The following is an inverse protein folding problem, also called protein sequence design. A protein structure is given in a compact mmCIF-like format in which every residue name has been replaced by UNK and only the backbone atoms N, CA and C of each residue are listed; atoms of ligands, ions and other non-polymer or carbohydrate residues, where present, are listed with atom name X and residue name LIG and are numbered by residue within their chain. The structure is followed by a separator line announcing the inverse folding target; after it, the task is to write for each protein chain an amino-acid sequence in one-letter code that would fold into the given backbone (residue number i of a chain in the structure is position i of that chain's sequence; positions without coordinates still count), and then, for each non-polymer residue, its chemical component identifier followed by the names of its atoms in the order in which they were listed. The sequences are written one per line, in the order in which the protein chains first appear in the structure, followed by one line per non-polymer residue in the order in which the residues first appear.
data_IF_910910062459
#
_entry.id   IF_910910062459
#
_cell.length_a   1.000
_cell.length_b   1.000
_cell.length_c   1.000
_cell.angle_alpha   90.00
_cell.angle_beta   90.00
_cell.angle_gamma   90.00
#
_symmetry.space_group_name_H-M   'P 1'
#
loop_
_entity.id
_entity.type
_entity.pdbx_description
1 polymer ?
#
# COMPACT_ATOMS: atom_id res chain seq x y z
N UNK A 1 -25.31 63.13 8.71
CA UNK A 1 -26.28 61.97 8.73
C UNK A 1 -25.47 60.98 7.98
N UNK A 2 -24.22 60.25 8.48
CA UNK A 2 -23.78 59.24 7.36
C UNK A 2 -24.07 58.19 7.37
N UNK A 3 -24.80 57.18 6.80
CA UNK A 3 -25.23 56.01 6.76
C UNK A 3 -23.82 55.31 5.74
N UNK A 4 -22.94 54.66 6.92
CA UNK A 4 -22.07 53.80 6.33
C UNK A 4 -22.77 52.09 5.86
N UNK A 5 -22.66 51.88 4.58
CA UNK A 5 -23.18 50.44 4.67
C UNK A 5 -22.10 49.51 4.59
N UNK A 6 -22.27 48.76 5.28
CA UNK A 6 -21.44 47.45 5.43
C UNK A 6 -21.76 46.54 4.72
N UNK A 7 -20.54 46.83 3.74
CA UNK A 7 -19.99 45.54 2.98
C UNK A 7 -20.28 44.61 2.83
N UNK A 8 -20.56 43.11 3.45
CA UNK A 8 -20.54 41.72 3.60
C UNK A 8 -19.10 41.16 3.15
N UNK A 9 -18.59 40.88 4.11
CA UNK A 9 -16.93 40.37 3.77
C UNK A 9 -17.19 39.10 3.43
N UNK A 10 -18.23 38.64 3.43
CA UNK A 10 -18.77 36.97 3.49
C UNK A 10 -18.46 36.78 1.76
N UNK A 11 -18.71 37.52 0.58
CA UNK A 11 -18.76 37.14 -0.49
C UNK A 11 -17.95 37.15 -1.15
N UNK A 12 -16.58 37.64 -0.79
CA UNK A 12 -15.05 37.68 -1.54
C UNK A 12 -14.24 36.83 -0.89
N UNK A 13 -14.50 35.98 -0.10
CA UNK A 13 -14.05 34.43 0.14
C UNK A 13 -14.49 33.72 -1.13
N UNK A 14 -15.63 33.01 -1.03
CA UNK A 14 -15.98 32.65 -1.71
C UNK A 14 -15.48 32.13 -3.22
N UNK A 15 -15.83 33.79 -3.64
CA UNK A 15 -15.24 34.14 -5.42
C UNK A 15 -13.64 33.98 -5.63
N UNK A 16 -12.52 33.52 -4.60
CA UNK A 16 -11.61 33.32 -4.92
C UNK A 16 -10.79 31.75 -4.79
N UNK A 17 -11.78 31.07 -4.28
CA UNK A 17 -11.61 29.41 -4.48
C UNK A 17 -12.14 29.15 -5.54
N UNK A 18 -13.27 29.70 -5.91
CA UNK A 18 -13.46 28.99 -7.36
C UNK A 18 -12.37 29.44 -8.49
N UNK A 19 -11.77 30.74 -8.52
CA UNK A 19 -10.60 30.66 -9.48
C UNK A 19 -9.29 29.84 -9.58
N UNK A 20 -9.30 28.91 -7.96
CA UNK A 20 -8.39 27.98 -7.99
C UNK A 20 -8.69 26.43 -8.69
N UNK A 21 -9.65 26.14 -8.21
CA UNK A 21 -10.06 24.92 -9.68
C UNK A 21 -10.65 24.94 -10.83
N UNK A 22 -10.18 24.32 -11.64
CA UNK A 22 -10.31 24.36 -13.21
C UNK A 22 -11.64 23.33 -13.29
N UNK A 23 -12.58 23.63 -13.83
CA UNK A 23 -13.98 22.82 -14.24
C UNK A 23 -13.51 21.51 -14.96
N UNK A 24 -13.94 20.78 -14.03
CA UNK A 24 -13.63 19.19 -14.56
C UNK A 24 -14.28 18.61 -15.64
N UNK A 25 -13.84 18.27 -16.63
CA UNK A 25 -14.18 17.42 -18.05
C UNK A 25 -13.13 16.19 -18.39
N UNK A 26 -13.67 16.04 -19.33
CA UNK A 26 -12.88 14.60 -20.33
C UNK A 26 -11.57 14.72 -20.34
N UNK A 27 -11.11 16.07 -20.80
CA UNK A 27 -9.62 16.74 -21.22
C UNK A 27 -8.78 17.00 -20.02
N UNK A 28 -9.29 17.13 -18.30
CA UNK A 28 -8.51 17.37 -17.67
C UNK A 28 -7.30 16.59 -16.97
N UNK A 29 -7.93 15.38 -17.29
CA UNK A 29 -6.20 14.06 -17.46
C UNK A 29 -5.46 14.15 -18.30
N UNK A 30 -6.16 14.99 -19.10
CA UNK A 30 -4.22 15.72 -20.93
C UNK A 30 -4.00 16.65 -20.41
N UNK A 31 -4.34 17.80 -19.68
CA UNK A 31 -3.89 18.97 -19.22
C UNK A 31 -2.47 18.65 -18.21
N UNK A 32 -1.67 20.10 -18.51
CA UNK A 32 0.03 19.93 -17.56
C UNK A 32 -0.59 19.65 -16.23
N UNK A 33 0.11 19.27 -15.08
CA UNK A 33 0.40 19.49 -13.85
C UNK A 33 0.47 20.83 -13.75
N UNK A 34 -0.18 21.60 -12.75
CA UNK A 34 0.78 22.79 -12.04
C UNK A 34 1.87 22.68 -11.12
N UNK A 35 2.44 23.72 -11.15
CA UNK A 35 3.88 23.41 -10.09
C UNK A 35 3.77 24.70 -9.47
N UNK A 36 3.98 24.30 -7.59
CA UNK A 36 5.02 25.34 -6.92
C UNK A 36 5.95 24.72 -6.50
N UNK A 37 6.68 25.81 -6.29
CA UNK A 37 8.43 25.32 -5.88
C UNK A 37 7.94 25.74 -4.16
N UNK A 38 9.35 25.18 -3.37
CA UNK A 38 9.10 25.14 -1.85
C UNK A 38 10.70 25.26 -1.42
N UNK A 39 11.30 25.89 -1.45
CA UNK A 39 12.50 25.56 -0.84
C UNK A 39 12.78 24.84 -2.02
N UNK A 40 13.54 25.27 -3.26
CA UNK A 40 14.15 24.62 -4.23
C UNK A 40 13.46 23.36 -4.40
N UNK A 41 12.70 22.82 -3.87
CA UNK A 41 11.40 21.62 -4.13
C UNK A 41 10.14 21.93 -5.00
N UNK A 42 10.46 20.92 -6.06
CA UNK A 42 8.80 21.41 -6.71
C UNK A 42 7.91 20.26 -6.66
N UNK A 43 6.63 20.81 -5.84
CA UNK A 43 4.98 20.13 -5.91
C UNK A 43 4.41 20.51 -6.87
N UNK A 44 4.21 19.01 -7.87
CA UNK A 44 3.26 19.34 -9.14
C UNK A 44 1.88 18.61 -8.41
N UNK A 45 0.66 19.52 -8.77
CA UNK A 45 -0.54 18.83 -8.18
C UNK A 45 -1.91 19.02 -9.85
N UNK A 46 -2.99 19.05 -9.47
CA UNK A 46 -3.88 19.18 -10.41
C UNK A 46 -4.88 19.55 -9.42
N UNK A 47 -5.30 20.51 -9.69
CA UNK A 47 -6.79 20.98 -8.72
C UNK A 47 -7.91 21.74 -10.28
N UNK A 48 -9.19 20.39 -9.51
CA UNK A 48 -10.68 20.32 -10.61
C UNK A 48 -11.90 19.90 -9.62
N UNK A 49 -12.68 20.92 -10.20
CA UNK A 49 -13.74 21.04 -9.50
C UNK A 49 -15.50 20.97 -10.43
N UNK A 50 -16.42 20.21 -9.86
CA UNK A 50 -17.43 20.94 -10.29
C UNK A 50 -18.42 21.90 -9.68
N UNK A 51 -19.06 23.08 -10.82
CA UNK A 51 -19.33 24.07 -10.07
C UNK A 51 -20.10 23.73 -9.29
N UNK A 52 -21.06 22.52 -9.02
CA UNK A 52 -22.57 22.85 -7.86
C UNK A 52 -21.32 22.05 -6.70
N UNK A 53 -20.27 21.79 -6.40
CA UNK A 53 -20.10 21.31 -4.89
C UNK A 53 -18.51 22.25 -4.58
N UNK A 54 -18.16 23.51 -5.74
CA UNK A 54 -16.85 23.98 -5.58
C UNK A 54 -16.45 24.81 -4.61
N UNK A 55 -17.61 24.87 -3.61
CA UNK A 55 -17.56 25.40 -2.50
C UNK A 55 -17.46 24.68 -1.68
N UNK A 56 -17.68 23.25 -1.51
CA UNK A 56 -17.11 22.54 -0.06
C UNK A 56 -15.88 22.57 0.43
N UNK A 57 -15.27 21.58 1.43
CA UNK A 57 -14.13 21.51 1.74
C UNK A 57 -13.13 20.91 0.35
N UNK A 58 -11.75 21.63 -0.02
CA UNK A 58 -11.22 20.39 -1.10
C UNK A 58 -10.89 19.54 -0.50
N UNK A 59 -10.59 18.31 -0.90
CA UNK A 59 -10.27 16.55 -1.19
C UNK A 59 -8.26 17.06 -1.42
N UNK A 60 -7.57 16.75 -0.64
CA UNK A 60 -6.51 16.25 -1.21
C UNK A 60 -6.15 14.57 -1.15
N UNK A 61 -5.48 14.49 -2.65
CA UNK A 61 -5.26 12.88 -2.57
C UNK A 61 -4.00 12.79 -2.90
N UNK A 62 -2.91 12.22 -1.57
CA UNK A 62 -1.89 11.51 -1.68
C UNK A 62 -1.93 10.43 -2.61
N UNK A 63 -1.15 9.87 -3.76
CA UNK A 63 -0.92 8.77 -3.88
C UNK A 63 -0.08 7.86 -3.23
N UNK A 64 0.14 5.93 -3.35
CA UNK A 64 0.56 5.44 -3.21
C UNK A 64 1.99 5.65 -4.28
N UNK A 65 3.03 4.67 -3.85
CA UNK A 65 4.21 4.46 -4.27
C UNK A 65 4.29 4.18 -5.82
N UNK A 66 3.33 3.74 -6.42
CA UNK A 66 3.42 3.23 -8.11
C UNK A 66 1.86 4.16 -8.37
N UNK A 67 1.45 5.25 -7.32
CA UNK A 67 0.33 6.11 -8.31
C UNK A 67 1.00 7.21 -8.68
N UNK A 68 -0.03 8.27 -9.57
CA UNK A 68 -0.07 9.52 -10.02
C UNK A 68 -1.45 9.63 -10.63
N UNK A 69 -1.34 10.84 -11.06
CA UNK A 69 -2.93 11.57 -11.22
C UNK A 69 -3.36 10.67 -12.59
N UNK A 70 -3.05 9.70 -13.00
CA UNK A 70 -3.98 8.85 -13.94
C UNK A 70 -4.34 7.90 -13.40
N UNK A 71 -3.54 7.62 -12.12
CA UNK A 71 -4.52 6.43 -11.51
C UNK A 71 -5.83 6.89 -10.92
N UNK A 72 -6.14 7.53 -10.23
CA UNK A 72 -7.05 8.44 -10.19
C UNK A 72 -8.33 8.80 -11.69
N UNK A 73 -7.89 8.82 -12.74
CA UNK A 73 -8.75 9.17 -13.60
C UNK A 73 -10.37 8.94 -13.96
N UNK A 74 -10.59 7.26 -13.55
CA UNK A 74 -11.73 7.10 -13.29
C UNK A 74 -11.73 6.67 -11.92
N UNK A 75 -11.84 7.55 -10.88
CA UNK A 75 -11.98 7.20 -9.60
C UNK A 75 -12.51 8.51 -8.95
N UNK A 76 -11.96 9.68 -10.00
CA UNK A 76 -12.40 11.26 -9.26
C UNK A 76 -14.11 11.57 -9.34
N UNK A 77 -14.42 11.10 -10.64
CA UNK A 77 -16.29 11.72 -10.58
C UNK A 77 -17.48 11.20 -9.68
N UNK A 78 -16.96 10.00 -8.43
CA UNK A 78 -17.68 10.00 -7.59
C UNK A 78 -17.17 10.47 -6.17
N UNK A 79 -15.86 11.29 -6.17
CA UNK A 79 -15.74 12.21 -5.20
C UNK A 79 -15.91 13.61 -5.05
N UNK A 80 -16.69 14.26 -6.49
CA UNK A 80 -17.08 15.59 -6.57
C UNK A 80 -18.27 15.63 -5.74
N UNK A 81 -19.11 14.86 -5.39
CA UNK A 81 -20.13 14.78 -4.61
C UNK A 81 -19.97 15.41 -2.89
N UNK A 82 -18.49 14.89 -2.83
CA UNK A 82 -18.28 15.35 -1.23
C UNK A 82 -17.10 16.57 -1.17
N UNK A 83 -16.87 16.88 -2.39
CA UNK A 83 -15.83 18.60 -2.51
C UNK A 83 -14.99 18.22 -3.58
N UNK A 84 -14.83 19.45 -4.17
CA UNK A 84 -13.30 19.76 -4.97
C UNK A 84 -12.15 19.03 -4.73
N UNK A 85 -11.15 18.67 -6.17
CA UNK A 85 -10.40 17.51 -5.81
C UNK A 85 -9.04 18.16 -5.95
N UNK A 86 -7.98 18.06 -5.68
CA UNK A 86 -6.38 18.27 -5.61
C UNK A 86 -5.70 16.96 -5.11
N UNK A 87 -5.06 16.50 -6.66
CA UNK A 87 -4.29 14.94 -6.94
C UNK A 87 -3.07 15.95 -6.47
N UNK A 88 -2.11 15.36 -5.96
CA UNK A 88 -0.82 16.03 -5.08
C UNK A 88 0.27 15.02 -5.41
N UNK A 89 1.51 15.32 -6.24
CA UNK A 89 2.86 14.67 -6.88
C UNK A 89 3.59 15.51 -5.68
N UNK A 90 4.45 14.95 -4.48
CA UNK A 90 5.64 15.46 -3.85
C UNK A 90 6.73 15.08 -4.49
N UNK A 91 8.17 15.77 -4.16
CA UNK A 91 9.52 15.33 -4.53
C UNK A 91 9.49 13.52 -4.35
N UNK A 92 9.80 13.22 -5.65
CA UNK A 92 10.18 11.75 -5.97
C UNK A 92 8.77 10.93 -5.60
N UNK A 93 7.81 11.77 -5.80
CA UNK A 93 6.33 10.58 -5.66
C UNK A 93 5.30 11.23 -7.05
N UNK A 94 4.47 9.93 -7.25
CA UNK A 94 3.76 10.18 -8.34
C UNK A 94 4.54 10.29 -9.85
N UNK A 95 3.98 11.45 -10.07
CA UNK A 95 4.72 12.22 -11.93
C UNK A 95 5.74 12.97 -11.65
N UNK A 96 5.84 13.29 -10.58
CA UNK A 96 6.51 14.06 -10.21
C UNK A 96 8.10 13.60 -10.13
N UNK A 97 8.96 13.58 -11.21
CA UNK A 97 10.65 13.15 -11.54
C UNK A 97 11.46 13.79 -11.08
N UNK A 98 11.33 14.93 -9.99
CA UNK A 98 12.30 15.46 -9.38
C UNK A 98 13.27 14.87 -7.99
N UNK A 99 14.62 14.45 -8.64
CA UNK A 99 15.27 13.69 -7.57
C UNK A 99 16.23 14.73 -7.16
N UNK A 100 16.59 16.27 -7.37
CA UNK A 100 17.50 17.09 -6.96
C UNK A 100 16.65 18.32 -6.74
N UNK A 101 16.81 18.77 -5.72
CA UNK A 101 17.02 20.24 -5.19
C UNK A 101 17.43 21.31 -5.96
N UNK A 102 16.52 22.40 -6.66
CA UNK A 102 17.35 23.07 -7.51
C UNK A 102 18.45 23.95 -6.98
N UNK A 103 18.26 24.51 -5.69
CA UNK A 103 18.92 25.35 -4.85
C UNK A 103 20.14 25.09 -4.07
N UNK A 104 20.20 23.73 -3.96
CA UNK A 104 20.85 23.01 -2.61
C UNK A 104 21.65 21.97 -3.00
N UNK A 105 21.18 21.58 -4.28
CA UNK A 105 21.95 20.47 -5.15
C UNK A 105 21.71 18.94 -4.32
N UNK A 106 20.86 19.10 -2.85
CA UNK A 106 20.22 18.10 -2.45
C UNK A 106 19.63 16.84 -2.65
N UNK A 107 19.95 15.66 -2.92
CA UNK A 107 19.38 14.70 -3.17
C UNK A 107 17.85 14.67 -2.41
N UNK A 108 16.79 14.34 -3.29
CA UNK A 108 15.15 13.81 -2.78
C UNK A 108 15.46 12.60 -1.55
N UNK A 109 16.31 11.82 -2.07
CA UNK A 109 16.71 10.66 -0.62
C UNK A 109 17.15 11.33 0.50
N UNK A 110 17.71 12.29 0.84
CA UNK A 110 17.52 13.22 2.04
C UNK A 110 16.05 13.84 2.75
N UNK A 111 14.90 13.87 1.94
CA UNK A 111 13.88 13.85 2.53
C UNK A 111 13.21 12.80 3.23
N UNK A 112 12.63 12.88 4.44
CA UNK A 112 12.11 11.88 4.68
C UNK A 112 10.62 12.21 5.34
N UNK A 113 9.90 10.93 4.91
CA UNK A 113 8.22 11.26 5.11
C UNK A 113 7.75 12.11 5.99
N UNK A 114 7.94 12.98 6.83
CA UNK A 114 7.88 13.54 7.85
C UNK A 114 8.43 15.31 7.13
N UNK A 115 9.01 15.18 6.39
CA UNK A 115 9.61 16.25 5.81
C UNK A 115 8.34 16.74 4.49
N UNK A 116 7.86 15.10 3.76
CA UNK A 116 6.70 15.39 2.51
C UNK A 116 5.54 16.10 3.50
N UNK A 117 5.60 15.61 4.52
CA UNK A 117 4.30 16.21 5.49
C UNK A 117 4.02 17.52 5.97
N UNK A 118 4.86 17.72 6.20
CA UNK A 118 5.48 19.44 6.45
C UNK A 118 5.21 20.22 5.11
N UNK A 119 6.22 19.62 4.06
CA UNK A 119 6.48 20.76 2.57
C UNK A 119 4.75 20.87 2.37
N UNK A 120 3.65 19.85 2.07
CA UNK A 120 2.59 19.50 1.72
C UNK A 120 2.00 20.55 2.79
N UNK A 121 1.99 20.86 4.22
CA UNK A 121 1.58 22.13 4.53
C UNK A 121 2.13 23.20 4.44
N UNK A 122 3.33 23.58 4.06
CA UNK A 122 3.60 25.02 3.43
C UNK A 122 3.06 25.32 1.63
N UNK A 123 2.72 24.01 1.43
CA UNK A 123 1.76 23.82 0.16
C UNK A 123 0.47 24.28 0.05
N UNK A 124 -0.41 24.07 1.11
CA UNK A 124 -1.55 24.77 1.68
C UNK A 124 -1.40 26.38 2.00
N UNK A 125 -0.64 26.37 2.68
CA UNK A 125 -0.70 28.21 3.03
C UNK A 125 -0.06 28.87 1.72
N UNK A 126 0.85 28.11 0.59
CA UNK A 126 0.91 28.93 -0.31
C UNK A 126 -0.14 29.21 -1.10
N UNK A 127 -1.23 28.07 -1.27
CA UNK A 127 -2.28 28.45 -1.99
C UNK A 127 -4.25 28.74 -1.28
N UNK A 128 -3.76 29.05 -0.09
CA UNK A 128 -4.68 29.70 0.57
C UNK A 128 -5.53 28.76 1.07
N UNK A 129 -5.32 27.66 1.59
CA UNK A 129 -6.06 26.63 2.10
C UNK A 129 -6.35 26.62 3.52
N UNK A 130 -6.98 26.95 4.00
CA UNK A 130 -7.28 27.07 5.44
C UNK A 130 -7.65 25.56 6.21
N UNK A 131 -8.81 24.77 5.22
CA UNK A 131 -9.31 24.00 5.55
C UNK A 131 -9.22 22.51 4.65
N UNK A 132 -8.97 21.35 4.64
CA UNK A 132 -9.00 20.72 3.35
C UNK A 132 -9.18 18.80 4.20
N UNK A 133 -10.32 18.53 3.21
CA UNK A 133 -9.92 16.64 3.63
C UNK A 133 -8.82 16.14 3.42
N UNK A 134 -8.29 15.00 3.98
CA UNK A 134 -6.93 14.71 2.91
C UNK A 134 -7.08 12.72 3.02
N UNK A 135 -6.97 12.58 1.80
CA UNK A 135 -6.68 11.21 1.32
C UNK A 135 -5.34 10.53 1.24
N UNK A 136 -5.02 9.44 1.92
CA UNK A 136 -3.77 9.01 1.82
C UNK A 136 -3.71 7.34 1.55
N UNK A 137 -3.33 6.95 0.88
CA UNK A 137 -3.11 5.67 -0.80
C UNK A 137 -1.74 5.26 0.26
N UNK A 138 -1.41 3.88 0.75
CA UNK A 138 -0.32 3.11 1.02
C UNK A 138 0.49 4.20 1.53
N UNK A 139 1.87 4.32 0.42
CA UNK A 139 2.83 5.33 1.42
C UNK A 139 2.49 6.87 1.14
N UNK A 140 1.02 7.10 0.85
CA UNK A 140 1.12 8.23 0.89
C UNK A 140 -0.42 8.51 1.86
N UNK A 141 -0.42 7.29 2.81
CA UNK A 141 -1.46 7.46 4.30
C UNK A 141 -0.26 8.03 5.44
N UNK A 142 0.89 7.80 4.92
CA UNK A 142 1.91 7.91 5.81
C UNK A 142 2.48 9.15 5.69
N UNK A 143 2.16 10.08 4.65
CA UNK A 143 2.45 11.17 4.40
C UNK A 143 1.76 12.12 5.02
N UNK A 144 0.38 11.96 4.56
CA UNK A 144 -1.25 12.58 5.47
C UNK A 144 -1.08 12.57 6.70
N UNK A 145 -0.47 11.43 7.34
CA UNK A 145 -0.29 11.12 8.77
C UNK A 145 0.48 12.47 9.43
N UNK A 146 1.79 12.49 8.26
CA UNK A 146 2.68 13.34 9.48
C UNK A 146 2.40 15.04 8.71
N UNK A 147 1.45 15.37 8.10
CA UNK A 147 0.76 16.08 7.88
C UNK A 147 -0.27 16.72 8.86
N UNK A 148 -0.73 15.60 9.40
CA UNK A 148 -1.94 15.72 10.33
C UNK A 148 -1.48 15.65 11.71
N UNK A 149 -0.05 14.96 12.01
CA UNK A 149 0.64 15.95 13.13
C UNK A 149 1.27 16.94 13.09
N UNK A 150 1.44 17.17 12.41
CA UNK A 150 2.25 18.63 12.48
C UNK A 150 1.79 20.06 11.89
N UNK A 151 0.08 19.71 11.29
CA UNK A 151 -0.62 21.00 10.92
C UNK A 151 -2.09 20.25 10.99
N UNK A 152 -2.41 19.39 12.37
CA UNK A 152 -3.99 19.50 12.70
C UNK A 152 -4.49 20.34 12.28
N UNK A 153 -4.51 21.85 12.64
CA UNK A 153 -5.56 22.53 12.39
C UNK A 153 -5.93 22.81 10.87
N UNK A 154 -5.01 22.18 9.88
CA UNK A 154 -5.80 22.03 8.40
C UNK A 154 -6.93 20.90 7.85
N UNK A 155 -7.04 19.99 8.89
CA UNK A 155 -7.49 19.07 8.52
C UNK A 155 -8.94 18.65 9.05
N UNK A 156 -9.78 18.60 8.44
CA UNK A 156 -11.47 18.48 8.67
C UNK A 156 -11.30 17.05 9.23
N UNK A 157 -11.34 16.00 7.93
CA UNK A 157 -11.00 14.79 7.66
C UNK A 157 -9.92 14.09 7.00
N UNK A 158 -9.89 13.18 7.67
CA UNK A 158 -8.87 11.78 6.90
C UNK A 158 -9.26 10.32 6.49
N UNK A 159 -8.93 10.35 5.01
CA UNK A 159 -9.05 8.89 4.75
C UNK A 159 -7.36 8.12 4.76
N UNK A 160 -7.20 6.86 5.67
CA UNK A 160 -6.17 6.34 5.30
C UNK A 160 -6.34 4.74 4.74
N UNK A 161 -5.91 4.00 3.44
CA UNK A 161 -5.90 3.18 2.97
C UNK A 161 -4.85 2.40 2.76
N UNK A 162 -4.44 1.29 3.45
CA UNK A 162 -3.19 0.25 3.95
C UNK A 162 -2.32 1.10 4.26
N UNK A 163 -2.52 1.35 5.71
CA UNK A 163 -1.68 2.00 6.68
C UNK A 163 -1.38 0.91 7.90
N UNK A 164 -0.38 0.98 8.49
CA UNK A 164 0.15 0.66 9.43
C UNK A 164 1.07 1.19 10.76
N UNK A 165 0.99 1.20 11.36
CA UNK A 165 1.82 1.69 12.50
C UNK A 165 3.02 1.49 12.62
N UNK A 166 3.38 0.16 12.27
CA UNK A 166 4.41 -0.37 12.28
C UNK A 166 4.87 -0.80 11.62
N UNK A 167 6.16 -1.45 11.00
CA UNK A 167 6.95 -2.11 9.94
C UNK A 167 6.65 -3.51 10.14
N UNK A 168 6.23 -4.57 10.12
CA UNK A 168 7.16 -5.69 10.40
C UNK A 168 8.51 -6.27 9.63
N UNK A 169 8.65 -7.04 10.22
CA UNK A 169 10.30 -7.75 9.51
C UNK A 169 9.61 -8.71 8.55
N UNK A 170 9.08 -9.16 8.28
CA UNK A 170 8.73 -9.69 7.33
C UNK A 170 8.33 -8.62 5.84
N UNK A 171 7.58 -7.43 6.34
CA UNK A 171 7.42 -6.56 4.74
C UNK A 171 8.65 -6.16 4.81
N UNK A 172 9.29 -5.33 5.77
CA UNK A 172 10.77 -5.02 5.57
C UNK A 172 12.03 -5.88 4.73
N UNK A 173 11.97 -7.52 4.82
CA UNK A 173 12.46 -8.34 4.11
C UNK A 173 11.66 -8.10 3.00
N UNK A 174 10.87 -7.94 2.06
CA UNK A 174 10.37 -7.66 0.87
C UNK A 174 10.54 -6.89 0.36
N UNK A 175 10.35 -5.92 1.20
CA UNK A 175 10.85 -4.44 0.77
C UNK A 175 12.45 -4.75 0.21
N UNK A 176 13.26 -4.57 0.84
CA UNK A 176 14.94 -5.21 1.24
C UNK A 176 15.16 -6.12 -0.29
N UNK A 177 14.28 -7.18 -0.31
CA UNK A 177 14.70 -8.26 -1.85
C UNK A 177 13.70 -7.47 -2.87
N UNK A 178 12.82 -6.71 -3.00
CA UNK A 178 12.28 -5.77 -4.23
C UNK A 178 13.63 -4.77 -4.39
N UNK A 179 14.30 -4.26 -3.68
CA UNK A 179 15.50 -3.13 -4.03
C UNK A 179 16.81 -3.93 -4.12
N UNK A 180 16.82 -5.11 -3.78
CA UNK A 180 17.95 -6.73 -4.44
C UNK A 180 17.71 -6.61 -5.68
N UNK A 181 16.41 -7.06 -6.09
CA UNK A 181 16.19 -7.19 -7.44
C UNK A 181 16.32 -6.45 -8.75
N UNK A 182 15.80 -5.29 -8.31
CA UNK A 182 16.01 -3.82 -9.24
C UNK A 182 17.31 -3.48 -9.11
N UNK A 183 17.80 -3.46 -8.15
CA UNK A 183 19.44 -2.79 -8.37
C UNK A 183 20.28 -3.95 -9.09
N UNK A 184 20.34 -5.84 -9.15
CA UNK A 184 20.50 -6.44 -9.80
C UNK A 184 20.45 -6.46 -11.26
N UNK A 185 19.55 -5.47 -11.95
CA UNK A 185 18.79 -5.67 -12.99
C UNK A 185 18.06 -6.53 -13.54
N UNK A 186 17.55 -7.41 -12.36
CA UNK A 186 16.16 -8.76 -12.91
C UNK A 186 15.19 -8.22 -12.51
N UNK A 187 14.84 -7.13 -13.78
CA UNK A 187 13.55 -6.50 -13.83
C UNK A 187 11.84 -7.47 -13.53
N UNK A 188 12.60 -8.36 -14.45
CA UNK A 188 11.13 -8.90 -14.53
C UNK A 188 11.02 -10.06 -13.39
N UNK A 189 11.51 -10.37 -12.50
CA UNK A 189 11.70 -10.49 -11.10
C UNK A 189 11.12 -9.85 -10.48
N UNK A 190 11.47 -8.80 -10.54
CA UNK A 190 10.85 -7.52 -9.99
C UNK A 190 9.83 -7.38 -9.90
N UNK A 191 9.07 -7.11 -10.99
CA UNK A 191 7.98 -7.02 -11.46
C UNK A 191 7.37 -8.09 -10.98
N UNK A 192 7.39 -9.13 -11.31
CA UNK A 192 6.77 -10.02 -10.64
C UNK A 192 6.31 -10.29 -8.99
N UNK A 193 7.70 -9.84 -8.49
CA UNK A 193 7.59 -9.93 -7.00
C UNK A 193 6.47 -8.85 -6.16
N UNK A 194 6.91 -7.44 -6.86
CA UNK A 194 5.52 -6.53 -6.42
C UNK A 194 4.07 -6.99 -6.67
N UNK A 195 4.22 -7.23 -7.83
CA UNK A 195 2.68 -8.16 -8.22
C UNK A 195 2.08 -8.88 -6.96
N UNK A 196 2.94 -9.95 -6.87
CA UNK A 196 2.91 -11.01 -5.99
C UNK A 196 2.74 -10.96 -4.00
N UNK A 197 3.72 -9.46 -4.13
CA UNK A 197 3.44 -8.77 -2.98
C UNK A 197 2.25 -7.76 -2.94
N UNK A 198 1.82 -7.13 -3.83
CA UNK A 198 0.17 -6.01 -3.34
C UNK A 198 -0.91 -6.87 -4.05
N UNK A 199 -1.00 -7.91 -5.02
CA UNK A 199 -2.17 -8.41 -5.04
C UNK A 199 -2.30 -10.13 -4.74
N UNK A 200 -2.84 -9.94 -3.94
CA UNK A 200 -3.46 -10.99 -2.96
C UNK A 200 -3.72 -12.68 -4.09
N UNK A 201 -2.05 -13.16 -4.53
CA UNK A 201 -2.15 -13.94 -5.53
C UNK A 201 -3.36 -15.52 -5.24
N UNK A 202 -3.36 -15.66 -3.93
CA UNK A 202 -3.93 -16.26 -2.94
C UNK A 202 -6.09 -16.61 -3.22
N UNK A 203 -6.22 -15.31 -3.38
CA UNK A 203 -7.81 -14.41 -3.63
C UNK A 203 -8.04 -14.12 -4.50
N UNK A 204 -7.43 -14.51 -6.08
CA UNK A 204 -7.23 -13.57 -7.26
C UNK A 204 -8.56 -14.16 -7.88
N UNK A 205 -9.52 -15.07 -7.35
CA UNK A 205 -10.93 -15.27 -8.27
C UNK A 205 -11.93 -14.30 -7.41
N UNK A 206 -11.27 -13.88 -6.09
CA UNK A 206 -12.60 -13.51 -5.11
C UNK A 206 -12.43 -11.81 -5.70
N UNK A 207 -11.14 -11.68 -5.48
CA UNK A 207 -10.91 -10.42 -5.85
C UNK A 207 -11.77 -9.70 -7.26
N UNK A 208 -11.23 -11.12 -8.32
CA UNK A 208 -11.52 -10.89 -9.94
C UNK A 208 -10.58 -9.45 -10.54
N UNK A 209 -9.59 -9.36 -9.93
CA UNK A 209 -8.50 -8.57 -10.58
C UNK A 209 -8.60 -9.21 -12.06
N UNK A 210 -8.64 -8.21 -13.31
CA UNK A 210 -8.84 -8.85 -14.40
C UNK A 210 -7.34 -8.80 -14.95
N UNK A 211 -6.93 -9.90 -16.06
CA UNK A 211 -5.76 -10.41 -16.50
C UNK A 211 -5.31 -8.92 -17.48
N UNK A 212 -6.03 -8.50 -17.54
CA UNK A 212 -5.29 -7.25 -18.61
C UNK A 212 -4.60 -6.03 -17.53
N UNK A 213 -5.26 -5.74 -16.13
CA UNK A 213 -5.09 -4.84 -15.08
C UNK A 213 -3.68 -5.51 -14.53
N UNK A 214 -3.97 -7.19 -13.95
CA UNK A 214 -2.82 -7.53 -13.61
C UNK A 214 -1.48 -7.55 -14.76
N UNK A 215 -1.79 -7.40 -16.21
CA UNK A 215 -0.68 -7.22 -16.71
C UNK A 215 -0.05 -5.93 -17.13
N UNK A 216 -0.75 -4.92 -17.08
CA UNK A 216 -0.57 -3.54 -17.29
C UNK A 216 0.45 -2.88 -15.76
N UNK A 217 -0.14 -3.65 -15.44
CA UNK A 217 0.43 -3.57 -14.01
C UNK A 217 2.14 -3.69 -13.52
N UNK A 218 1.94 -5.28 -14.00
CA UNK A 218 3.53 -5.90 -13.91
C UNK A 218 4.40 -5.03 -14.90
N UNK A 219 3.86 -4.31 -16.33
CA UNK A 219 4.61 -3.59 -17.29
C UNK A 219 4.93 -2.52 -16.98
N UNK A 220 4.05 -2.26 -15.64
CA UNK A 220 4.60 -0.43 -15.24
C UNK A 220 5.46 -1.15 -14.39
N UNK A 221 5.61 -1.61 -13.49
CA UNK A 221 7.15 -2.14 -12.74
C UNK A 221 8.40 -2.89 -13.58
N UNK A 222 8.27 -3.50 -13.94
CA UNK A 222 9.18 -4.36 -15.37
C UNK A 222 10.23 -2.94 -15.88
N UNK A 223 9.33 -2.61 -16.77
CA UNK A 223 9.72 -1.23 -17.60
C UNK A 223 10.14 -0.20 -17.16
N UNK A 224 10.82 -0.17 -15.47
CA UNK A 224 10.77 0.98 -14.72
C UNK A 224 11.87 1.56 -15.39
N UNK A 225 11.84 2.96 -16.18
CA UNK A 225 12.65 4.01 -16.43
C UNK A 225 13.81 3.82 -15.44
N UNK A 226 15.06 4.31 -15.56
CA UNK A 226 16.21 4.88 -14.63
C UNK A 226 15.74 5.96 -13.54
N UNK A 227 15.28 6.91 -13.67
CA UNK A 227 14.40 7.86 -12.87
C UNK A 227 13.08 6.88 -11.95
N UNK A 228 12.37 5.93 -12.69
CA UNK A 228 11.32 5.58 -11.65
C UNK A 228 12.15 4.52 -10.72
N UNK A 229 13.37 3.93 -10.91
CA UNK A 229 14.23 2.98 -10.37
C UNK A 229 14.37 3.67 -9.26
N UNK A 230 15.22 4.96 -9.25
CA UNK A 230 15.78 5.81 -8.48
C UNK A 230 14.54 6.33 -7.20
N UNK A 231 13.41 6.74 -7.82
CA UNK A 231 12.15 7.31 -7.07
C UNK A 231 11.66 5.75 -6.45
N UNK A 232 11.88 4.59 -6.82
CA UNK A 232 11.37 3.39 -5.97
C UNK A 232 12.77 3.33 -4.90
N UNK A 233 13.55 3.01 -5.16
CA UNK A 233 14.74 3.28 -4.64
C UNK A 233 14.47 4.24 -3.18
N UNK A 234 14.13 5.48 -3.49
CA UNK A 234 14.25 6.72 -2.36
C UNK A 234 12.98 6.38 -1.55
N UNK A 235 12.07 5.89 -2.15
CA UNK A 235 10.83 5.63 -1.18
C UNK A 235 10.48 4.51 -0.10
N UNK A 236 11.19 3.19 -1.06
CA UNK A 236 11.50 1.74 -0.19
C UNK A 236 12.17 2.55 0.96
N UNK A 237 13.41 3.44 0.33
CA UNK A 237 14.13 3.35 1.99
C UNK A 237 13.73 4.62 3.03
N UNK A 238 12.84 5.28 2.65
CA UNK A 238 11.87 6.00 3.78
C UNK A 238 11.12 5.30 4.26
N UNK A 239 10.50 4.11 3.95
CA UNK A 239 9.87 3.27 4.61
C UNK A 239 10.60 2.51 5.32
N UNK A 240 11.74 1.88 5.31
CA UNK A 240 12.80 1.13 5.67
C UNK A 240 13.47 1.42 7.20
N UNK A 241 13.44 3.38 7.07
CA UNK A 241 14.20 3.98 8.06
C UNK A 241 12.74 4.73 8.82
N UNK A 242 11.41 4.41 8.41
CA UNK A 242 10.47 4.52 9.33
C UNK A 242 10.28 3.85 10.54
N UNK A 243 10.00 4.50 11.68
CA UNK A 243 9.79 3.91 13.23
C UNK A 243 8.60 3.85 13.39
N UNK A 244 7.44 4.47 12.90
CA UNK A 244 6.53 4.93 13.18
C UNK A 244 5.50 6.02 12.62
N UNK A 245 4.45 5.25 12.43
CA UNK A 245 3.08 6.72 11.49
C UNK A 245 2.77 7.39 12.57
N UNK A 246 2.63 8.78 12.03
CA UNK A 246 1.81 9.29 13.72
C UNK A 246 0.40 8.87 13.74
N UNK A 247 -0.20 9.23 14.46
CA UNK A 247 -1.50 8.75 14.74
C UNK A 247 -2.57 10.07 14.80
N UNK A 248 -3.97 10.60 13.82
CA UNK A 248 -3.99 11.70 13.65
C UNK A 248 -5.55 11.93 15.05
N UNK A 249 -5.83 12.81 15.13
CA UNK A 249 -6.30 13.63 16.05
C UNK A 249 -7.81 14.11 15.51
N UNK A 250 -7.71 13.82 14.04
CA UNK A 250 -9.29 14.55 13.51
C UNK A 250 -10.14 13.22 13.01
N UNK A 251 -11.33 13.76 12.98
CA UNK A 251 -11.92 12.45 12.27
C UNK A 251 -11.29 11.61 10.97
N UNK A 252 -11.53 10.18 11.16
CA UNK A 252 -10.57 9.75 10.21
C UNK A 252 -11.02 8.06 10.24
N UNK A 253 -11.30 7.85 8.43
CA UNK A 253 -11.52 6.83 8.43
C UNK A 253 -10.55 5.64 7.75
N UNK A 254 -9.79 4.66 8.25
CA UNK A 254 -8.82 3.79 8.33
C UNK A 254 -9.51 2.65 7.25
N UNK A 255 -8.96 2.05 6.17
CA UNK A 255 -9.89 1.44 4.64
C UNK A 255 -8.84 0.44 4.70
N UNK A 256 -9.23 -0.75 4.42
CA UNK A 256 -7.83 -1.86 3.84
C UNK A 256 -8.45 -2.95 2.93
N UNK A 257 -8.38 -3.44 1.89
CA UNK A 257 -9.15 -4.66 1.37
C UNK A 257 -9.23 -5.46 2.62
N UNK A 258 -10.26 -6.62 2.29
CA UNK A 258 -10.41 -8.00 3.13
C UNK A 258 -9.68 -8.40 3.32
N UNK A 259 -8.56 -8.91 1.95
CA UNK A 259 -7.66 -9.42 1.56
C UNK A 259 -6.02 -8.96 1.25
N UNK A 260 -5.85 -8.01 1.84
CA UNK A 260 -4.63 -7.44 1.89
C UNK A 260 -3.73 -8.13 2.95
N UNK A 261 -2.29 -8.34 1.37
CA UNK A 261 -1.32 -9.47 2.28
C UNK A 261 -0.28 -8.61 2.31
N UNK A 262 -0.53 -7.08 2.08
CA UNK A 262 0.77 -6.16 1.93
C UNK A 262 0.74 -5.45 3.52
N UNK A 263 -0.40 -4.71 3.19
CA UNK A 263 -0.76 -4.02 4.92
C UNK A 263 -1.46 -4.74 5.28
N UNK A 264 -1.50 -5.72 6.27
CA UNK A 264 -2.35 -6.85 6.98
C UNK A 264 -3.72 -6.31 7.25
N UNK A 265 -4.96 -6.34 7.17
CA UNK A 265 -6.50 -5.97 7.97
C UNK A 265 -5.96 -5.15 9.82
N UNK A 266 -5.23 -6.40 10.24
CA UNK A 266 -4.99 -6.29 11.23
C UNK A 266 -4.06 -5.26 11.69
N UNK A 267 -3.35 -4.85 10.85
CA UNK A 267 -2.43 -4.00 10.70
C UNK A 267 -2.79 -2.75 10.96
N UNK A 268 -3.72 -2.35 9.77
CA UNK A 268 -4.96 -1.18 9.93
C UNK A 268 -5.71 -1.22 10.92
N UNK A 269 -6.40 -2.35 11.69
CA UNK A 269 -6.91 -2.29 12.69
C UNK A 269 -6.33 -1.88 13.70
N UNK A 270 -4.88 -2.19 13.94
CA UNK A 270 -3.93 -1.68 15.34
C UNK A 270 -3.71 -0.04 15.28
N UNK A 271 -3.49 0.25 13.60
CA UNK A 271 -3.88 1.55 14.14
C UNK A 271 -4.75 2.56 14.17
N UNK A 272 -5.85 2.20 13.63
CA UNK A 272 -7.20 2.76 13.81
C UNK A 272 -7.80 2.38 15.29
N UNK A 273 -7.55 1.56 15.95
CA UNK A 273 -7.57 1.30 17.48
C UNK A 273 -6.94 2.69 18.35
N UNK A 274 -5.75 3.44 17.82
CA UNK A 274 -5.16 4.52 18.29
C UNK A 274 -5.28 5.54 18.32
N UNK A 275 -6.39 6.06 16.98
CA UNK A 275 -7.52 7.29 16.33
C UNK A 275 -8.21 7.37 17.40
N UNK A 276 -8.30 8.26 17.91
CA UNK A 276 -9.40 9.12 18.84
C UNK A 276 -10.40 8.94 18.57
N UNK A 277 -10.76 9.34 17.09
CA UNK A 277 -11.97 9.85 16.32
C UNK A 277 -12.11 8.70 14.81
N UNK A 278 -11.83 7.80 14.92
CA UNK A 278 -11.87 6.48 13.78
C UNK A 278 -13.62 5.78 13.58
N UNK A 279 -13.09 5.90 11.71
CA UNK A 279 -14.20 4.83 11.77
C UNK A 279 -13.14 3.77 11.16
N UNK A 280 -13.66 2.31 11.15
CA UNK A 280 -13.30 1.40 10.02
C UNK A 280 -14.20 0.70 9.47
N UNK A 281 -13.66 0.40 8.18
CA UNK A 281 -14.31 -0.28 7.20
C UNK A 281 -13.30 -1.51 6.39
N UNK A 282 -13.20 -2.52 5.82
CA UNK A 282 -12.86 -3.45 5.07
C UNK A 282 -13.75 -3.34 3.34
N UNK A 283 -12.67 -3.29 2.65
CA UNK A 283 -13.59 -3.53 1.51
C UNK A 283 -13.73 -5.05 0.83
N UNK A 284 -14.99 -5.32 1.01
CA UNK A 284 -15.12 -6.54 0.41
C UNK A 284 -14.61 -7.38 -1.06
N UNK A 285 -13.61 -8.46 -0.39
CA UNK A 285 -13.51 -9.17 -2.16
C UNK A 285 -11.98 -8.72 -2.49
N UNK A 286 -11.35 -7.28 -1.82
CA UNK A 286 -10.51 -6.72 -2.52
C UNK A 286 -8.98 -7.07 -1.14
N UNK A 287 -7.60 -6.94 -1.64
CA UNK A 287 -6.23 -6.42 -1.38
C UNK A 287 -5.97 -5.22 -1.17
N UNK A 288 -4.94 -5.10 -1.73
CA UNK A 288 -3.96 -3.82 -1.36
C UNK A 288 -4.07 -2.81 -2.40
N UNK A 289 -5.04 -3.11 -3.93
CA UNK A 289 -5.22 -2.12 -4.67
C UNK A 289 -6.96 -2.01 -5.07
N UNK A 290 -7.55 -2.06 -4.20
CA UNK A 290 -9.17 -2.06 -3.93
C UNK A 290 -9.61 -1.13 -5.06
N UNK A 291 -8.87 -0.31 -5.63
CA UNK A 291 -9.45 0.90 -6.56
C UNK A 291 -9.31 0.65 -7.47
N UNK A 292 -8.77 -0.28 -8.00
CA UNK A 292 -8.40 -1.43 -9.27
C UNK A 292 -9.14 -2.39 -9.23
N UNK A 293 -9.74 -3.03 -7.86
CA UNK A 293 -10.75 -4.46 -7.85
C UNK A 293 -12.03 -3.83 -7.40
N UNK A 294 -12.67 -3.04 -6.69
CA UNK A 294 -13.89 -2.74 -6.26
C UNK A 294 -13.68 -1.04 -6.47
N UNK A 295 -13.51 -0.54 -7.39
CA UNK A 295 -13.37 1.03 -7.58
C UNK A 295 -14.87 1.53 -7.48
N UNK A 296 -16.02 1.19 -7.76
CA UNK A 296 -17.34 1.75 -7.42
C UNK A 296 -17.29 1.40 -5.68
N UNK A 297 -17.32 0.62 -5.22
CA UNK A 297 -17.30 0.36 -3.58
C UNK A 297 -16.53 1.07 -2.98
N UNK A 298 -15.36 1.21 -3.35
CA UNK A 298 -14.19 2.21 -2.64
C UNK A 298 -14.19 3.22 -2.78
N UNK A 299 -14.88 4.19 -4.05
CA UNK A 299 -14.96 5.66 -4.07
C UNK A 299 -16.42 5.89 -3.48
N UNK A 300 -17.04 4.76 -3.31
CA UNK A 300 -18.44 4.94 -2.69
C UNK A 300 -18.57 5.07 -1.15
N UNK A 301 -17.36 4.75 -0.60
CA UNK A 301 -17.03 4.06 0.70
C UNK A 301 -16.42 5.89 0.96
N UNK A 302 -15.55 6.22 0.32
CA UNK A 302 -14.47 7.51 0.34
C UNK A 302 -15.27 8.52 0.47
N UNK A 303 -16.39 8.47 -0.82
CA UNK A 303 -17.07 9.84 -0.93
C UNK A 303 -18.29 9.97 0.37
N UNK A 304 -18.60 9.04 0.63
CA UNK A 304 -19.44 8.92 1.91
C UNK A 304 -18.99 9.63 3.47
N UNK A 305 -18.11 8.63 3.38
CA UNK A 305 -17.49 9.50 4.60
C UNK A 305 -17.12 10.73 4.39
N UNK A 306 -16.43 11.23 3.39
CA UNK A 306 -16.11 12.55 3.17
C UNK A 306 -17.10 13.49 3.43
N UNK A 307 -18.13 13.34 2.82
CA UNK A 307 -19.73 13.89 3.15
C UNK A 307 -20.51 13.92 4.32
N UNK A 308 -19.84 13.21 5.44
CA UNK A 308 -20.34 13.27 6.62
C UNK A 308 -21.51 12.28 7.32
N UNK A 309 -21.45 11.16 5.83
CA UNK A 309 -22.97 10.03 5.93
C UNK A 309 -22.48 8.51 6.47
N UNK A 310 -23.48 8.40 7.31
CA UNK A 310 -22.75 6.91 7.44
C UNK A 310 -22.62 6.10 6.60
N UNK A 311 -21.24 4.85 7.08
CA UNK A 311 -20.78 3.76 6.13
C UNK A 311 -21.31 2.65 6.56
N UNK A 312 -22.32 2.52 7.26
CA UNK A 312 -22.69 1.19 7.84
C UNK A 312 -23.25 0.70 7.13
N UNK A 313 -23.89 1.16 6.02
CA UNK A 313 -25.19 0.29 5.16
C UNK A 313 -24.71 0.41 3.44
N UNK A 314 -23.57 0.67 3.41
CA UNK A 314 -22.41 0.67 1.87
C UNK A 314 -22.43 -1.09 1.34
N UNK A 315 -22.87 -1.00 0.02
CA UNK A 315 -22.47 -2.23 -0.46
C UNK A 315 -21.17 -2.88 -0.65
N UNK A 316 -20.77 -4.17 -0.83
CA UNK A 316 -19.36 -4.41 -0.63
C UNK A 316 -18.21 -4.23 0.48
N UNK A 317 -19.07 -2.91 1.14
CA UNK A 317 -18.36 -2.61 2.50
C UNK A 317 -18.44 -3.39 3.74
N UNK A 318 -17.44 -3.63 4.55
CA UNK A 318 -17.56 -4.25 5.72
C UNK A 318 -16.89 -3.07 7.08
N UNK A 319 -18.00 -2.28 7.45
CA UNK A 319 -17.49 -1.66 8.65
C UNK A 319 -17.54 -2.57 9.86
N UNK A 320 -16.12 -2.33 10.78
CA UNK A 320 -16.13 -2.58 11.93
C UNK A 320 -16.47 -1.54 13.19
N UNK A 321 -16.70 -2.35 14.35
CA UNK A 321 -16.44 -1.24 15.47
C UNK A 321 -15.37 -2.09 16.40
N UNK A 322 -15.24 -0.93 17.00
CA UNK A 322 -13.80 -1.02 18.49
C UNK A 322 -14.25 -2.34 18.58
N UNK A 323 -14.59 -3.10 19.32
CA UNK A 323 -14.46 -4.58 19.82
C UNK A 323 -14.33 -5.42 18.51
N UNK A 324 -14.92 -5.67 17.92
CA UNK A 324 -14.69 -6.41 16.67
C UNK A 324 -13.24 -6.03 16.24
N UNK A 325 -12.44 -4.89 16.09
CA UNK A 325 -11.16 -4.88 16.08
C UNK A 325 -10.30 -5.04 16.27
N UNK A 326 -10.30 -5.30 18.10
CA UNK A 326 -9.62 -5.79 19.17
C UNK A 326 -9.65 -7.42 18.84
N UNK A 327 -10.62 -8.18 18.09
CA UNK A 327 -10.54 -9.53 18.43
C UNK A 327 -10.12 -10.26 16.92
N UNK A 328 -10.18 -9.23 16.19
CA UNK A 328 -9.64 -9.50 14.28
C UNK A 328 -8.22 -10.50 14.58
N UNK A 329 -8.42 -11.28 13.77
CA UNK A 329 -6.94 -12.76 13.18
C UNK A 329 -5.89 -11.90 12.32
N UNK A 330 -4.44 -11.70 13.39
CA UNK A 330 -3.22 -11.72 12.90
C UNK A 330 -3.07 -12.19 11.09
N UNK A 331 -3.53 -13.16 11.23
CA UNK A 331 -2.78 -13.82 10.18
C UNK A 331 -3.56 -13.87 8.80
N UNK A 332 -2.80 -13.14 8.01
CA UNK A 332 -4.23 -13.47 6.51
C UNK A 332 -4.36 -14.42 6.09
N UNK A 333 -3.52 -15.67 6.11
CA UNK A 333 -3.54 -16.96 5.78
C UNK A 333 -2.92 -18.01 6.66
N UNK A 334 -3.97 -18.89 6.88
CA UNK A 334 -3.83 -20.15 7.78
C UNK A 334 -2.51 -20.82 7.54
N UNK A 335 -1.73 -21.34 7.85
CA UNK A 335 -0.78 -22.43 7.94
C UNK A 335 -1.57 -23.98 7.82
N UNK A 336 -0.83 -24.68 7.23
CA UNK A 336 -1.30 -26.03 6.61
C UNK A 336 0.28 -26.81 7.00
N UNK A 337 -0.22 -28.09 7.57
CA UNK A 337 1.02 -29.63 7.66
C UNK A 337 0.51 -29.80 6.63
N UNK A 338 2.19 -30.46 5.81
CA UNK A 338 1.94 -31.24 4.40
C UNK A 338 2.05 -33.13 4.53
N UNK A 339 1.55 -33.47 3.82
CA UNK A 339 1.71 -35.21 4.16
C UNK A 339 2.69 -35.83 3.87
N UNK A 340 3.72 -34.88 3.04
CA UNK A 340 5.07 -35.49 2.99
C UNK A 340 5.96 -34.57 3.48
N UNK A 341 6.21 -34.56 4.49
CA UNK A 341 7.04 -33.46 5.13
C UNK A 341 8.52 -33.01 4.69
N UNK A 342 9.07 -34.21 4.49
CA UNK A 342 10.36 -34.34 3.82
C UNK A 342 10.65 -33.71 2.76
N UNK A 343 11.45 -32.61 3.15
CA UNK A 343 12.13 -32.06 1.72
C UNK A 343 13.57 -31.56 1.93
N UNK A 344 14.14 -31.01 1.07
CA UNK A 344 15.36 -30.11 1.10
C UNK A 344 15.44 -28.63 0.81
N UNK A 345 16.02 -28.11 1.70
CA UNK A 345 16.78 -26.74 1.22
C UNK A 345 17.89 -26.64 1.15
N UNK A 346 18.22 -25.83 -0.31
CA UNK A 346 19.45 -26.04 -1.53
C UNK A 346 19.89 -24.57 -1.01
N UNK A 347 21.47 -24.18 -1.22
CA UNK A 347 22.28 -23.41 -1.63
C UNK A 347 21.87 -23.11 -2.78
N UNK A 348 21.85 -22.00 -3.60
CA UNK A 348 21.78 -22.10 -4.72
C UNK A 348 23.24 -21.82 -5.72
N UNK A 349 24.49 -21.32 -5.02
CA UNK A 349 25.56 -20.98 -5.33
C UNK A 349 26.77 -22.29 -4.91
N UNK A 350 26.39 -22.72 -3.98
CA UNK A 350 27.34 -23.98 -3.59
C UNK A 350 26.37 -24.97 -3.77
N UNK A 351 27.42 -26.68 -2.74
CA UNK A 351 26.85 -27.99 -3.00
C UNK A 351 25.95 -28.22 -1.73
N UNK A 352 25.69 -26.97 -0.53
CA UNK A 352 25.28 -27.12 0.44
C UNK A 352 23.66 -27.69 -0.07
N UNK A 353 23.09 -28.86 0.54
CA UNK A 353 21.82 -29.51 0.23
C UNK A 353 21.09 -29.86 2.17
N UNK A 354 20.73 -29.38 2.45
CA UNK A 354 20.07 -29.81 4.16
C UNK A 354 18.72 -30.85 3.48
N UNK A 355 18.45 -31.89 4.36
CA UNK A 355 17.66 -32.36 4.87
C UNK A 355 16.48 -31.59 5.62
N UNK A 356 15.43 -31.26 5.68
CA UNK A 356 14.83 -30.89 6.32
C UNK A 356 13.03 -31.22 6.51
N UNK A 357 12.68 -31.13 7.57
CA UNK A 357 10.65 -31.19 7.44
C UNK A 357 10.07 -29.94 7.51
N UNK A 358 9.09 -29.87 6.62
CA UNK A 358 8.20 -29.00 6.43
C UNK A 358 6.78 -29.79 7.87
N UNK A 359 6.89 -28.31 8.86
CA UNK A 359 6.29 -28.02 9.58
C UNK A 359 4.98 -27.82 9.24
N UNK A 360 5.08 -26.79 8.73
CA UNK A 360 3.69 -26.27 8.17
C UNK A 360 3.92 -24.93 7.18
N UNK A 361 3.41 -24.71 6.51
CA UNK A 361 3.35 -23.96 5.26
C UNK A 361 1.94 -23.17 4.63
N UNK A 362 2.12 -22.15 4.14
CA UNK A 362 1.11 -21.48 3.09
C UNK A 362 1.57 -21.00 2.29
N UNK A 363 0.92 -19.70 1.42
CA UNK A 363 1.52 -19.38 -0.08
C UNK A 363 2.71 -18.34 0.44
N UNK A 364 3.14 -18.25 1.72
CA UNK A 364 3.78 -16.84 1.86
C UNK A 364 5.08 -17.04 2.88
N UNK A 365 5.26 -18.60 3.09
CA UNK A 365 6.05 -18.83 3.67
C UNK A 365 5.96 -20.53 4.18
N UNK A 366 6.92 -20.80 4.98
CA UNK A 366 7.31 -22.15 5.81
C UNK A 366 7.98 -22.56 6.78
N UNK A 367 7.72 -23.10 7.69
CA UNK A 367 8.26 -23.64 9.09
C UNK A 367 9.02 -24.47 8.28
N UNK A 368 10.29 -24.78 9.16
CA UNK A 368 10.77 -25.84 9.11
C UNK A 368 11.92 -26.22 10.12
N UNK A 369 11.99 -27.80 9.93
CA UNK A 369 12.73 -28.52 11.43
C UNK A 369 13.95 -29.25 10.68
N UNK A 370 14.53 -29.43 11.35
CA UNK A 370 15.83 -30.11 10.93
C UNK A 370 16.38 -30.94 12.07
N UNK A 371 16.86 -32.22 11.22
CA UNK A 371 17.59 -32.94 13.14
C UNK A 371 18.69 -32.43 13.65
N UNK A 372 18.79 -31.57 13.46
CA UNK A 372 19.59 -30.74 14.84
C UNK A 372 19.71 -29.12 14.73
N UNK A 373 19.96 -28.26 15.72
CA UNK A 373 20.18 -27.11 15.55
C UNK A 373 21.47 -26.71 14.46
N UNK A 374 22.69 -27.06 14.28
CA UNK A 374 23.75 -27.46 13.57
C UNK A 374 23.59 -26.75 12.35
N UNK A 375 22.52 -27.44 12.09
CA UNK A 375 21.60 -27.60 10.29
C UNK A 375 21.01 -26.14 10.08
N UNK A 376 20.53 -26.37 11.28
CA UNK A 376 19.17 -24.85 11.13
C UNK A 376 20.14 -23.49 10.84
N UNK A 377 20.77 -23.34 11.92
CA UNK A 377 21.94 -22.60 11.99
C UNK A 377 22.88 -22.21 10.83
N UNK A 378 23.35 -23.17 10.29
CA UNK A 378 23.74 -23.17 8.66
C UNK A 378 23.02 -22.62 7.81
N UNK A 379 21.88 -23.08 7.67
CA UNK A 379 21.24 -22.77 6.89
C UNK A 379 20.36 -21.45 6.46
N UNK A 380 20.63 -20.92 7.85
CA UNK A 380 20.29 -19.53 8.51
C UNK A 380 21.62 -18.52 8.34
N UNK A 381 22.59 -18.76 7.63
CA UNK A 381 24.14 -18.24 7.12
C UNK A 381 23.46 -17.70 5.88
N UNK A 382 22.73 -17.87 5.08
CA UNK A 382 22.52 -18.00 3.67
C UNK A 382 20.86 -17.05 3.31
N UNK A 383 20.68 -16.06 4.05
CA UNK A 383 19.58 -15.52 4.36
C UNK A 383 18.81 -15.05 3.12
N UNK A 384 19.17 -15.29 2.14
CA UNK A 384 18.33 -15.17 0.47
C UNK A 384 19.19 -16.15 -0.23
N UNK A 385 19.61 -16.84 -0.36
CA UNK A 385 20.22 -17.77 -1.71
C UNK A 385 19.72 -19.63 -1.30
N UNK A 386 19.18 -19.37 -0.84
CA UNK A 386 18.57 -20.72 0.02
C UNK A 386 16.97 -20.78 -0.87
N UNK A 387 17.01 -21.95 -1.52
CA UNK A 387 15.57 -22.38 -2.23
C UNK A 387 15.07 -24.04 -1.43
N UNK A 388 13.44 -24.17 -0.99
CA UNK A 388 13.39 -25.04 -0.78
C UNK A 388 12.77 -25.99 -2.32
N UNK A 389 12.87 -27.40 -1.62
CA UNK A 389 12.76 -28.69 -2.83
C UNK A 389 11.25 -28.81 -2.41
N UNK A 390 10.30 -29.11 -3.03
CA UNK A 390 8.60 -29.70 -2.82
C UNK A 390 8.31 -30.39 -3.88
N UNK A 391 7.39 -31.59 -3.91
CA UNK A 391 6.99 -32.22 -4.51
C UNK A 391 5.74 -32.53 -4.76
N UNK A 392 5.25 -32.13 -6.14
CA UNK A 392 3.75 -32.51 -6.53
C UNK A 392 3.62 -33.71 -7.11
N UNK A 393 2.41 -33.68 -7.72
CA UNK A 393 1.64 -34.92 -8.94
C UNK A 393 2.85 -34.51 -9.80
N UNK A 394 3.23 -33.19 -10.75
CA UNK A 394 4.07 -32.70 -11.69
C UNK A 394 5.56 -33.08 -11.53
N UNK A 395 5.76 -33.77 -10.72
CA UNK A 395 7.47 -33.63 -10.10
C UNK A 395 7.70 -32.67 -9.13
N UNK A 396 9.00 -32.17 -9.04
CA UNK A 396 9.62 -31.58 -7.80
C UNK A 396 10.36 -29.88 -9.01
N UNK A 397 9.63 -29.53 -7.62
CA UNK A 397 9.87 -27.69 -7.91
C UNK A 397 10.74 -26.76 -6.71
N UNK A 398 11.48 -26.04 -7.08
CA UNK A 398 11.78 -25.44 -6.27
C UNK A 398 11.32 -24.24 -6.30
N UNK A 399 11.40 -23.29 -4.73
CA UNK A 399 11.07 -21.89 -4.36
C UNK A 399 11.96 -21.03 -3.66
N UNK A 400 12.47 -20.13 -4.06
CA UNK A 400 13.11 -19.01 -3.44
C UNK A 400 12.60 -18.76 -1.66
N UNK A 401 13.95 -18.51 -1.03
CA UNK A 401 13.32 -18.38 0.21
C UNK A 401 14.27 -17.28 0.51
N UNK A 402 13.37 -16.10 1.66
CA UNK A 402 14.43 -14.99 2.57
C UNK A 402 14.33 -15.97 3.90
N UNK A 403 15.37 -16.24 5.19
CA UNK A 403 15.52 -16.73 5.84
C UNK A 403 14.33 -15.51 7.02
N UNK A 404 13.59 -16.05 7.92
CA UNK A 404 13.01 -14.95 8.54
C UNK A 404 13.52 -15.10 9.81
N UNK A 405 14.22 -16.46 10.60
CA UNK A 405 14.70 -16.52 11.48
C UNK A 405 14.67 -18.20 12.10
N UNK A 406 16.05 -18.61 12.37
CA UNK A 406 16.07 -19.53 13.51
C UNK A 406 16.05 -19.96 14.42
N UNK A 407 15.89 -21.19 15.13
CA UNK A 407 15.49 -20.99 16.59
C UNK A 407 15.83 -22.52 16.75
N UNK A 408 16.92 -22.91 17.62
CA UNK A 408 16.85 -24.36 17.96
C UNK A 408 17.04 -25.33 16.54
N UNK A 409 16.68 -26.27 16.42
CA UNK A 409 16.26 -26.72 15.20
C UNK A 409 15.10 -26.32 14.55
N UNK A 410 14.61 -25.13 14.12
CA UNK A 410 13.82 -24.52 13.51
C UNK A 410 14.17 -23.38 13.17
N UNK A 411 13.38 -23.22 11.77
CA UNK A 411 13.63 -22.28 10.63
C UNK A 411 12.37 -21.83 10.08
N UNK A 412 12.23 -20.47 10.14
CA UNK A 412 11.33 -19.74 9.49
C UNK A 412 11.91 -18.93 8.35
N UNK A 413 11.31 -19.42 7.00
CA UNK A 413 11.35 -18.88 5.93
C UNK A 413 9.80 -18.24 5.07
N UNK A 414 10.03 -16.50 4.40
CA UNK A 414 9.23 -16.33 3.74
C UNK A 414 9.61 -16.70 2.29
N UNK A 415 8.87 -17.09 1.41
CA UNK A 415 8.99 -17.32 -0.37
C UNK A 415 8.71 -16.31 -1.23
N UNK A 416 9.97 -16.09 -2.10
CA UNK A 416 10.54 -14.78 -2.96
C UNK A 416 9.74 -14.52 -3.99
N UNK A 417 8.42 -15.11 -4.78
CA UNK A 417 7.62 -14.94 -5.23
C UNK A 417 7.96 -14.09 -6.53
N UNK A 418 9.26 -14.51 -6.99
CA UNK A 418 10.28 -14.02 -8.38
C UNK A 418 9.34 -14.50 -9.91
N UNK A 419 8.47 -15.72 -9.85
CA UNK A 419 8.05 -16.25 -10.80
C UNK A 419 6.45 -16.43 -10.69
N UNK A 420 5.89 -16.43 -11.64
CA UNK A 420 4.70 -16.07 -11.46
C UNK A 420 3.64 -17.98 -11.78
N UNK A 421 4.45 -18.47 -12.30
CA UNK A 421 4.58 -20.23 -13.07
C UNK A 421 5.01 -20.76 -11.21
N UNK A 422 5.54 -20.18 -10.88
CA UNK A 422 6.22 -20.76 -9.31
C UNK A 422 5.06 -20.83 -8.72
N UNK A 423 4.59 -19.42 -8.35
CA UNK A 423 3.71 -19.30 -7.61
C UNK A 423 2.30 -19.51 -7.78
N UNK A 424 1.77 -20.17 -9.04
CA UNK A 424 0.28 -20.90 -9.27
C UNK A 424 1.19 -22.07 -8.93
N UNK A 425 2.20 -22.81 -9.06
CA UNK A 425 2.62 -24.04 -9.29
C UNK A 425 2.48 -24.51 -7.34
N UNK A 426 2.62 -23.17 -6.57
CA UNK A 426 2.81 -23.11 -5.14
C UNK A 426 1.19 -23.24 -4.70
N UNK A 427 0.33 -22.00 -5.22
CA UNK A 427 -0.99 -22.01 -4.79
C UNK A 427 -1.76 -23.83 -5.36
N UNK A 428 -1.46 -24.12 -6.40
CA UNK A 428 -2.07 -25.50 -6.23
C UNK A 428 -1.50 -26.70 -5.41
N UNK A 429 -0.20 -26.74 -5.08
CA UNK A 429 0.09 -27.58 -4.05
C UNK A 429 -0.13 -27.08 -2.96
N UNK A 430 -0.53 -26.20 -2.10
CA UNK A 430 -1.28 -25.87 -0.74
C UNK A 430 -2.93 -26.18 -1.19
N UNK A 431 -3.55 -25.71 -2.02
CA UNK A 431 -4.69 -26.04 -2.24
C UNK A 431 -4.73 -27.93 -2.07
N UNK A 432 -4.04 -28.63 -2.60
CA UNK A 432 -3.90 -30.15 -2.58
C UNK A 432 -3.59 -30.51 -1.20
N UNK A 433 -2.37 -29.78 -0.70
CA UNK A 433 -2.05 -30.05 0.83
C UNK A 433 -3.08 -29.78 1.73
N UNK A 434 -4.84 -28.84 1.50
CA UNK A 434 -5.53 -28.62 2.08
C UNK A 434 -6.78 -29.82 1.87
N UNK A 435 -6.81 -29.98 1.04
CA UNK A 435 -7.50 -30.99 0.43
C UNK A 435 -7.72 -32.27 0.73
N UNK A 436 -6.60 -32.50 0.89
CA UNK A 436 -5.91 -33.97 2.07
C UNK A 436 -5.77 -33.80 2.95
N UNK A 437 -5.44 -32.78 4.17
CA UNK A 437 -5.81 -32.64 5.10
C UNK A 437 -7.00 -32.79 5.89
N UNK A 438 -8.73 -32.06 4.82
CA UNK A 438 -9.83 -32.46 5.28
C UNK A 438 -10.46 -33.58 4.83
N UNK A 439 -9.60 -34.18 4.22
CA UNK A 439 -10.25 -35.67 3.68
C UNK A 439 -10.33 -36.90 4.75
N UNK A 440 -8.56 -36.38 5.24
CA UNK A 440 -8.66 -37.61 6.98
C UNK A 440 -9.07 -37.16 8.01
N UNK A 441 -9.58 -35.86 8.15
CA UNK A 441 -10.75 -35.75 9.24
C UNK A 441 -11.75 -35.99 9.70
N UNK A 442 -12.47 -36.12 7.77
CA UNK A 442 -13.34 -37.42 7.61
C UNK A 442 -13.73 -38.59 7.63
N UNK A 443 -12.01 -38.94 7.51
CA UNK A 443 -11.61 -40.89 8.00
C UNK A 443 -11.59 -41.20 9.48
N UNK A 444 -11.15 -40.06 10.34
CA UNK A 444 -11.13 -40.89 11.28
C UNK A 444 -12.69 -40.66 12.17
#
# INVERSE_FOLDING_TARGET
MNSMIQMDTDVQDASSHVCFFDIYDKHSFKQPARTTWINGWKVEYMAIAQPETAHLTPIVIIGGAFQNFNSYKYCVEQLFRAGPIILIDMPSMGANQQMTNVETGESAGTLELHDLGQMLGDWLDIVDLDKVSVMGMSLGSVVASCLADQRPELIDRMILMGVMQKTRKSWRMLLEESLHLMKEQRMDEFGQAVILYLVNHAKMEQTRMSPTAKRLFYRQMADFTATEQDRYDVNCNRLLRLTNVPIPQCKVLVACGQYDSFTLPHENANFALQCPNMEFAMIANADHVPQLQRRKETMNLFATFLSDESIQDLDGIIPMTRAQLLTMERRGEARIAVQNPHSHLQHRHSDLNVATHIVDLNFFGVLLDFENPTLSAQAAQFERDMALQLQDEEGSFSIECLIFESEGSQLRALFKHGSFDVAERLLRYVACQKALAQNLEYAC
#
